data_IF_234748373166
#
_entry.id   IF_234748373166
#
_cell.length_a   1.000
_cell.length_b   1.000
_cell.length_c   1.000
_cell.angle_alpha   90.00
_cell.angle_beta   90.00
_cell.angle_gamma   90.00
#
_symmetry.space_group_name_H-M   'P 1'
#
loop_
_entity.id
_entity.type
_entity.pdbx_description
1 polymer ?
#
# COMPACT_ATOMS: atom_id res chain seq x y z
N UNK A 1 -25.28 -9.71 -1.96
CA UNK A 1 -25.13 -9.37 -0.76
C UNK A 1 -23.90 -7.89 -0.51
N UNK A 2 -24.55 -6.94 -0.54
CA UNK A 2 -23.65 -5.60 -1.17
C UNK A 2 -22.73 -5.88 0.61
N UNK A 3 -21.27 -5.71 1.06
CA UNK A 3 -20.80 -5.97 2.25
C UNK A 3 -20.62 -3.85 2.19
N UNK A 4 -21.49 -3.45 2.59
CA UNK A 4 -21.46 -2.55 2.78
C UNK A 4 -20.58 -1.57 4.12
N UNK A 5 -19.51 -1.16 3.84
CA UNK A 5 -18.15 -1.04 4.87
C UNK A 5 -18.30 0.13 4.55
N UNK A 6 -19.16 1.24 5.14
CA UNK A 6 -19.52 2.72 5.24
C UNK A 6 -18.48 2.95 6.25
N UNK A 7 -17.56 3.52 6.10
CA UNK A 7 -16.56 4.69 7.29
C UNK A 7 -16.08 5.20 6.01
N UNK A 8 -17.26 6.95 6.33
CA UNK A 8 -16.99 8.08 5.74
C UNK A 8 -15.25 8.36 5.25
N UNK A 9 -14.42 7.82 6.25
CA UNK A 9 -13.26 7.78 5.88
C UNK A 9 -12.26 6.58 5.14
N UNK A 10 -12.87 6.02 4.90
CA UNK A 10 -12.22 5.04 4.18
C UNK A 10 -12.70 4.33 2.65
N UNK A 11 -11.69 5.25 1.84
CA UNK A 11 -11.76 4.82 0.36
C UNK A 11 -12.66 3.62 0.06
N UNK A 12 -13.32 3.69 -0.42
CA UNK A 12 -14.16 2.37 -0.81
C UNK A 12 -13.92 1.50 -2.08
N UNK A 13 -13.54 0.50 -2.17
CA UNK A 13 -13.47 -0.55 -2.95
C UNK A 13 -14.54 -1.46 -3.71
N UNK A 14 -14.72 -1.45 -4.60
CA UNK A 14 -16.45 -1.74 -5.08
C UNK A 14 -16.06 -2.85 -5.89
N UNK A 15 -16.70 -4.21 -6.12
CA UNK A 15 -16.34 -5.23 -6.76
C UNK A 15 -17.79 -5.41 -7.98
N UNK A 16 -17.69 -5.12 -8.67
CA UNK A 16 -18.98 -5.38 -9.89
C UNK A 16 -18.85 -7.05 -10.91
N UNK A 17 -19.62 -7.57 -10.41
CA UNK A 17 -20.10 -8.85 -11.41
C UNK A 17 -19.98 -8.62 -12.67
N UNK A 18 -20.03 -7.85 -13.25
CA UNK A 18 -19.95 -7.60 -15.03
C UNK A 18 -20.47 -5.78 -15.13
N UNK A 19 -19.87 -5.72 -16.71
CA UNK A 19 -19.99 -4.33 -17.01
C UNK A 19 -20.37 -4.42 -18.44
N UNK A 20 -21.63 -4.36 -19.08
CA UNK A 20 -21.79 -4.07 -20.46
C UNK A 20 -21.58 -2.80 -21.12
N UNK A 21 -21.42 -3.02 -22.07
CA UNK A 21 -20.92 -1.87 -23.42
C UNK A 21 -22.69 -1.13 -23.01
N UNK A 22 -22.73 0.08 -23.76
CA UNK A 22 -23.61 0.54 -23.59
C UNK A 22 -24.28 0.75 -24.75
N UNK A 23 -22.96 0.61 -25.88
CA UNK A 23 -23.59 -0.06 -27.75
C UNK A 23 -22.33 -1.20 -27.71
N UNK A 24 -23.22 -2.58 -28.19
CA UNK A 24 -22.00 -3.65 -28.69
C UNK A 24 -21.38 -3.05 -29.59
N UNK A 25 -20.27 -4.24 -29.73
CA UNK A 25 -19.29 -4.04 -31.30
C UNK A 25 -20.25 -4.84 -32.19
N UNK A 26 -20.47 -3.85 -33.46
CA UNK A 26 -21.13 -4.53 -34.66
C UNK A 26 -21.44 -3.27 -35.79
N UNK A 27 -22.49 -3.29 -36.44
CA UNK A 27 -22.89 -2.48 -37.67
C UNK A 27 -24.39 -2.24 -37.09
N UNK A 28 -24.52 -0.54 -37.09
CA UNK A 28 -25.60 -0.33 -36.68
C UNK A 28 -25.85 1.22 -37.79
N UNK A 29 -26.93 1.30 -37.98
CA UNK A 29 -28.14 2.32 -38.88
C UNK A 29 -28.92 3.20 -38.25
N UNK A 30 -28.38 4.48 -37.79
CA UNK A 30 -29.08 6.09 -37.40
C UNK A 30 -29.79 6.06 -38.48
N UNK A 31 -31.15 6.30 -37.97
CA UNK A 31 -32.58 7.11 -38.89
C UNK A 31 -33.03 8.16 -37.80
N UNK A 32 -32.83 9.16 -38.90
CA UNK A 32 -33.78 10.40 -38.26
C UNK A 32 -34.55 10.50 -39.40
N UNK A 33 -35.37 10.69 -38.69
CA UNK A 33 -36.75 11.22 -39.10
C UNK A 33 -37.51 12.56 -38.97
N UNK A 34 -37.46 13.80 -39.75
CA UNK A 34 -38.38 15.11 -39.32
C UNK A 34 -39.44 14.92 -40.16
N UNK A 35 -41.06 15.36 -39.32
CA UNK A 35 -41.63 15.11 -39.40
C UNK A 35 -42.45 17.02 -39.64
N UNK A 36 -42.89 17.26 -40.65
CA UNK A 36 -43.15 18.68 -40.79
C UNK A 36 -44.35 19.05 -41.63
N UNK A 37 -45.36 19.62 -39.97
CA UNK A 37 -46.66 20.16 -40.49
C UNK A 37 -46.90 21.58 -40.91
N UNK A 38 -47.53 21.72 -41.70
CA UNK A 38 -47.94 23.45 -42.25
C UNK A 38 -49.33 23.58 -42.13
N UNK A 39 -50.12 24.11 -41.43
CA UNK A 39 -51.54 25.02 -41.26
C UNK A 39 -52.24 23.71 -41.47
N UNK A 40 -52.12 22.72 -40.86
CA UNK A 40 -53.05 21.74 -40.68
C UNK A 40 -53.26 20.68 -41.58
N UNK A 41 -52.89 20.80 -42.68
CA UNK A 41 -53.60 20.32 -43.88
C UNK A 41 -52.44 19.42 -44.79
N UNK A 42 -51.09 19.86 -44.45
CA UNK A 42 -49.75 18.90 -45.38
C UNK A 42 -49.14 18.51 -44.10
N UNK A 43 -47.98 17.04 -43.99
CA UNK A 43 -47.63 16.60 -43.26
C UNK A 43 -46.37 16.40 -44.33
N UNK A 44 -45.53 16.70 -44.14
CA UNK A 44 -43.69 15.96 -44.82
C UNK A 44 -43.36 15.56 -44.15
N UNK A 45 -42.96 13.94 -44.21
CA UNK A 45 -42.01 13.29 -43.52
C UNK A 45 -41.00 13.26 -44.58
N UNK A 46 -39.43 13.79 -43.88
CA UNK A 46 -38.08 13.83 -44.39
C UNK A 46 -37.32 12.56 -43.58
N UNK A 47 -36.73 11.71 -44.54
CA UNK A 47 -35.47 10.42 -43.80
C UNK A 47 -34.29 10.38 -44.19
N UNK A 48 -33.45 10.64 -42.91
CA UNK A 48 -32.00 10.78 -43.52
C UNK A 48 -32.10 9.37 -42.54
N UNK A 49 -30.59 8.55 -43.11
CA UNK A 49 -29.89 7.14 -42.79
C UNK A 49 -28.52 7.36 -43.18
N UNK A 50 -27.77 6.83 -41.82
CA UNK A 50 -26.32 6.78 -41.54
C UNK A 50 -25.96 5.83 -40.99
N UNK A 51 -24.97 5.05 -41.91
CA UNK A 51 -24.90 3.38 -41.19
C UNK A 51 -23.13 3.80 -40.46
N UNK A 52 -22.72 3.12 -39.71
CA UNK A 52 -21.77 3.05 -39.15
C UNK A 52 -21.16 1.97 -38.59
N UNK A 53 -20.22 1.39 -37.75
CA UNK A 53 -19.86 0.47 -37.48
C UNK A 53 -19.40 0.72 -35.83
N UNK A 54 -18.88 0.12 -34.95
CA UNK A 54 -18.34 0.11 -33.72
C UNK A 54 -17.90 -1.18 -33.36
N UNK A 55 -16.52 -1.02 -33.29
CA UNK A 55 -15.19 -1.87 -33.37
C UNK A 55 -14.90 -1.98 -31.95
N UNK A 56 -14.25 -3.22 -31.74
CA UNK A 56 -13.99 -3.87 -30.68
C UNK A 56 -12.95 -4.61 -30.40
N UNK A 57 -12.01 -5.26 -29.80
CA UNK A 57 -10.61 -5.81 -29.71
C UNK A 57 -11.48 -7.59 -29.89
N UNK A 58 -10.49 -8.46 -30.43
CA UNK A 58 -10.70 -9.36 -30.73
C UNK A 58 -9.97 -10.17 -31.08
N UNK A 59 -8.73 -10.44 -32.13
CA UNK A 59 -7.83 -11.45 -32.37
C UNK A 59 -7.01 -10.53 -31.93
N UNK A 60 -6.79 -9.18 -31.13
CA UNK A 60 -5.01 -8.69 -30.66
C UNK A 60 -5.86 -7.59 -29.28
N UNK A 61 -4.97 -7.32 -28.64
CA UNK A 61 -5.33 -6.30 -27.84
C UNK A 61 -4.31 -4.95 -27.65
N UNK A 62 -4.65 -4.09 -27.62
CA UNK A 62 -3.78 -2.58 -27.92
C UNK A 62 -3.42 -2.81 -26.62
N UNK A 63 -1.83 -2.96 -26.46
CA UNK A 63 -1.49 -2.62 -24.85
C UNK A 63 -1.47 -1.59 -24.27
N UNK A 64 -2.05 -0.53 -24.69
CA UNK A 64 -2.81 0.70 -23.56
C UNK A 64 -3.92 0.23 -23.07
N UNK A 65 -4.52 -0.78 -23.80
CA UNK A 65 -5.90 -1.70 -22.59
C UNK A 65 -4.92 -2.07 -21.80
N UNK A 66 -4.23 -2.74 -21.67
CA UNK A 66 -3.03 -3.58 -20.56
C UNK A 66 -2.98 -2.99 -19.78
N UNK A 67 -3.63 -2.81 -18.13
CA UNK A 67 -3.16 -2.26 -16.76
C UNK A 67 -2.01 -3.06 -16.10
N UNK A 68 -1.87 -3.99 -16.18
CA UNK A 68 -0.73 -4.80 -15.17
C UNK A 68 -1.17 -6.25 -15.35
N UNK A 69 -0.24 -7.33 -14.86
CA UNK A 69 -0.25 -8.71 -14.76
C UNK A 69 -0.12 -9.29 -14.08
N UNK A 70 -0.34 -10.49 -13.13
CA UNK A 70 -0.06 -10.72 -11.70
C UNK A 70 -0.08 -12.06 -11.90
N UNK A 71 0.90 -13.04 -11.39
CA UNK A 71 2.37 -12.19 -11.06
C UNK A 71 2.83 -11.71 -12.58
N UNK A 72 3.76 -10.63 -11.79
CA UNK A 72 4.43 -9.64 -13.28
C UNK A 72 5.06 -10.64 -14.00
N UNK A 73 5.11 -10.40 -15.59
CA UNK A 73 6.19 -11.20 -16.20
C UNK A 73 7.59 -10.75 -15.72
N UNK A 74 8.04 -11.96 -15.48
CA UNK A 74 9.86 -12.07 -14.74
C UNK A 74 9.43 -12.20 -13.14
N UNK A 75 8.35 -12.22 -12.87
CA UNK A 75 8.15 -12.26 -11.71
C UNK A 75 8.83 -13.64 -10.75
N UNK A 76 10.03 -13.30 -10.07
CA UNK A 76 10.05 -14.68 -8.79
C UNK A 76 9.45 -14.53 -7.23
N UNK A 77 8.60 -15.89 -6.55
CA UNK A 77 8.29 -15.37 -5.54
C UNK A 77 7.46 -16.67 -5.10
N UNK A 78 6.84 -16.73 -3.93
CA UNK A 78 6.09 -17.69 -3.80
C UNK A 78 4.33 -17.26 -4.16
N UNK A 79 4.07 -17.73 -5.22
CA UNK A 79 2.73 -17.21 -6.10
C UNK A 79 2.01 -18.35 -5.93
N UNK A 80 2.30 -19.67 -5.20
CA UNK A 80 1.22 -20.81 -4.87
C UNK A 80 -0.17 -20.90 -4.16
N UNK A 81 -0.40 -19.63 -3.76
CA UNK A 81 -1.93 -19.25 -3.58
C UNK A 81 -2.33 -17.90 -3.92
N UNK A 82 -1.67 -17.87 -5.69
CA UNK A 82 -2.67 -16.73 -6.34
C UNK A 82 -2.48 -17.01 -7.51
N UNK A 83 -4.26 -16.69 -8.07
CA UNK A 83 -4.76 -17.19 -9.16
C UNK A 83 -4.07 -16.31 -10.09
N UNK A 84 -3.11 -16.59 -11.41
CA UNK A 84 -3.05 -15.37 -11.80
C UNK A 84 -3.89 -14.72 -12.74
N UNK A 85 -3.61 -13.48 -13.20
CA UNK A 85 -5.06 -12.27 -13.01
C UNK A 85 -4.41 -11.53 -14.21
N UNK A 86 -5.02 -10.68 -14.89
CA UNK A 86 -4.57 -9.66 -15.98
C UNK A 86 -5.97 -8.54 -15.12
N UNK A 87 -5.25 -7.15 -15.37
CA UNK A 87 -6.01 -5.99 -15.16
C UNK A 87 -5.88 -5.01 -16.56
N UNK A 88 -7.33 -5.18 -16.83
CA UNK A 88 -7.81 -4.06 -17.72
C UNK A 88 -8.10 -2.95 -18.15
N UNK A 89 -7.95 -1.79 -18.32
CA UNK A 89 -7.86 -0.23 -18.73
C UNK A 89 -9.48 0.16 -19.16
N UNK A 90 -9.75 -1.16 -20.23
CA UNK A 90 -11.09 -1.31 -20.28
C UNK A 90 -12.21 -1.87 -19.53
N UNK A 91 -13.04 -1.15 -18.82
CA UNK A 91 -14.02 -2.25 -17.96
C UNK A 91 -15.13 -3.00 -18.47
N UNK A 92 -14.92 -2.81 -19.31
CA UNK A 92 -16.01 -3.32 -20.32
C UNK A 92 -15.79 -4.68 -21.32
N UNK A 93 -14.54 -4.34 -21.53
CA UNK A 93 -14.16 -5.54 -22.41
C UNK A 93 -14.22 -7.01 -22.10
N UNK A 94 -14.38 -7.24 -20.85
CA UNK A 94 -14.59 -8.57 -20.79
C UNK A 94 -15.81 -9.20 -21.37
N UNK A 95 -17.23 -8.39 -21.59
CA UNK A 95 -18.30 -8.57 -21.90
C UNK A 95 -18.60 -7.90 -23.39
N UNK A 96 -17.64 -7.23 -24.17
CA UNK A 96 -17.51 -6.94 -25.50
C UNK A 96 -18.17 -7.55 -26.80
N UNK A 97 -17.98 -9.03 -26.27
CA UNK A 97 -17.94 -10.01 -26.94
C UNK A 97 -18.50 -11.45 -25.89
N UNK A 98 -19.03 -12.14 -26.75
CA UNK A 98 -19.92 -13.87 -25.94
C UNK A 98 -18.83 -15.24 -26.45
N UNK A 99 -18.68 -16.11 -25.50
CA UNK A 99 -18.14 -17.18 -25.91
C UNK A 99 -19.68 -18.03 -26.40
N UNK A 100 -20.99 -17.44 -26.99
CA UNK A 100 -21.94 -17.93 -27.76
C UNK A 100 -22.03 -17.00 -28.98
N UNK A 101 -22.28 -17.91 -30.22
CA UNK A 101 -22.66 -17.15 -30.85
C UNK A 101 -23.67 -16.39 -31.55
N UNK A 102 -24.67 -16.33 -30.57
CA UNK A 102 -25.87 -15.92 -30.07
C UNK A 102 -26.08 -15.46 -28.78
N UNK A 103 -26.13 -13.91 -28.48
CA UNK A 103 -26.39 -13.32 -27.28
C UNK A 103 -27.30 -14.07 -26.37
N UNK A 104 -26.98 -14.21 -24.63
CA UNK A 104 -27.24 -14.87 -23.88
C UNK A 104 -28.66 -14.16 -23.89
N UNK A 105 -29.26 -15.26 -22.84
CA UNK A 105 -30.74 -15.00 -22.84
C UNK A 105 -30.71 -13.88 -21.35
N UNK A 106 -31.62 -13.01 -21.84
CA UNK A 106 -32.12 -11.95 -20.87
C UNK A 106 -32.35 -12.02 -19.45
N UNK A 107 -31.28 -11.92 -18.64
CA UNK A 107 -31.35 -12.00 -17.17
C UNK A 107 -30.36 -12.95 -16.29
N UNK A 108 -29.25 -13.16 -17.21
CA UNK A 108 -28.42 -14.25 -16.55
C UNK A 108 -27.05 -13.13 -16.84
N UNK A 109 -26.20 -13.67 -15.71
CA UNK A 109 -24.82 -12.97 -15.27
C UNK A 109 -23.89 -13.22 -17.15
N UNK A 110 -23.63 -12.50 -17.59
CA UNK A 110 -22.94 -12.56 -19.04
C UNK A 110 -21.61 -13.38 -18.67
N UNK A 111 -21.06 -14.22 -19.23
CA UNK A 111 -19.98 -14.82 -18.82
C UNK A 111 -18.77 -14.58 -20.03
N UNK A 112 -17.12 -14.24 -19.30
CA UNK A 112 -16.23 -13.42 -20.30
C UNK A 112 -16.21 -14.29 -21.64
N UNK A 113 -15.47 -13.85 -22.90
CA UNK A 113 -15.46 -14.05 -24.19
C UNK A 113 -14.02 -14.45 -23.30
N UNK A 114 -13.38 -13.38 -22.43
CA UNK A 114 -11.77 -13.77 -22.32
C UNK A 114 -11.38 -14.86 -20.55
N UNK A 115 -10.55 -15.31 -20.72
CA UNK A 115 -9.97 -16.29 -19.51
C UNK A 115 -8.63 -16.12 -20.07
N UNK A 116 -7.89 -16.49 -18.62
CA UNK A 116 -6.74 -16.27 -18.36
C UNK A 116 -6.01 -17.86 -18.22
N UNK A 117 -5.48 -18.79 -18.67
CA UNK A 117 -5.17 -19.86 -19.15
C UNK A 117 -3.45 -19.85 -18.16
N UNK A 118 -3.20 -21.12 -17.45
CA UNK A 118 -1.95 -21.30 -17.29
C UNK A 118 -1.54 -22.80 -17.39
N UNK A 119 -0.16 -23.00 -17.78
CA UNK A 119 0.80 -23.85 -18.22
C UNK A 119 2.30 -23.40 -16.88
N UNK A 120 2.63 -24.71 -17.29
CA UNK A 120 3.42 -25.04 -16.18
C UNK A 120 4.57 -26.54 -16.56
N UNK A 121 5.90 -26.75 -16.15
CA UNK A 121 6.71 -27.27 -16.27
C UNK A 121 6.27 -28.75 -16.65
N UNK A 122 4.98 -29.28 -16.05
CA UNK A 122 4.73 -30.59 -16.09
C UNK A 122 3.52 -30.59 -17.30
N UNK A 123 2.74 -29.47 -17.81
CA UNK A 123 1.78 -29.36 -18.98
C UNK A 123 2.63 -28.16 -19.63
N UNK A 124 3.83 -28.57 -20.46
CA UNK A 124 4.51 -27.54 -20.80
C UNK A 124 3.66 -26.38 -21.89
N UNK A 125 3.60 -24.95 -21.98
CA UNK A 125 3.25 -24.52 -22.88
C UNK A 125 3.41 -24.65 -24.09
N UNK A 126 2.35 -24.62 -25.06
CA UNK A 126 2.65 -24.79 -26.26
C UNK A 126 3.69 -23.51 -26.93
N UNK A 127 4.47 -23.66 -28.41
CA UNK A 127 5.03 -22.57 -28.82
C UNK A 127 3.71 -21.58 -29.32
N UNK A 128 3.71 -20.20 -29.03
CA UNK A 128 3.00 -19.11 -29.58
C UNK A 128 3.35 -19.07 -30.87
N UNK A 129 2.54 -19.15 -32.03
CA UNK A 129 2.51 -18.96 -32.97
C UNK A 129 2.19 -17.58 -34.02
N UNK A 130 2.64 -16.52 -34.71
CA UNK A 130 2.15 -15.86 -35.59
C UNK A 130 1.82 -16.41 -36.61
N UNK A 131 0.45 -15.83 -37.17
CA UNK A 131 -0.13 -16.14 -38.26
C UNK A 131 -1.22 -15.04 -38.63
N UNK A 132 -1.60 -15.18 -39.74
CA UNK A 132 -2.72 -14.15 -40.28
C UNK A 132 -4.27 -14.68 -40.24
N UNK A 133 -5.33 -14.32 -40.51
CA UNK A 133 -7.09 -14.16 -40.32
C UNK A 133 -7.13 -15.29 -41.41
N UNK A 134 -6.46 -15.81 -42.37
CA UNK A 134 -7.00 -16.55 -43.30
C UNK A 134 -6.53 -18.15 -42.60
N UNK A 135 -5.36 -17.82 -41.91
CA UNK A 135 -4.98 -19.43 -41.94
C UNK A 135 -5.74 -19.79 -40.11
N UNK A 136 -6.47 -19.18 -39.68
CA UNK A 136 -6.74 -18.98 -38.57
C UNK A 136 -7.62 -20.48 -38.04
N UNK A 137 -8.15 -20.58 -39.66
CA UNK A 137 -9.39 -22.10 -39.29
C UNK A 137 -8.64 -22.93 -38.96
N UNK A 138 -9.41 -24.42 -38.18
CA UNK A 138 -9.06 -25.51 -38.57
C UNK A 138 -8.73 -26.62 -39.42
N UNK A 139 -8.37 -27.73 -38.87
CA UNK A 139 -7.89 -28.57 -40.04
C UNK A 139 -8.60 -30.10 -39.32
N UNK A 140 -8.35 -31.33 -40.35
CA UNK A 140 -9.17 -32.38 -38.97
C UNK A 140 -8.23 -32.83 -38.28
N UNK A 141 -7.65 -32.17 -37.09
CA UNK A 141 -7.32 -32.35 -36.36
C UNK A 141 -6.80 -31.45 -35.47
N UNK A 142 -7.64 -30.18 -35.79
CA UNK A 142 -6.93 -29.01 -35.27
C UNK A 142 -8.38 -28.22 -35.39
N UNK A 143 -8.71 -27.71 -33.85
CA UNK A 143 -10.35 -27.13 -33.60
C UNK A 143 -10.23 -26.03 -33.80
N UNK A 144 -10.92 -24.96 -34.73
CA UNK A 144 -11.13 -23.36 -33.88
C UNK A 144 -12.70 -23.16 -34.68
N UNK A 145 -12.84 -22.97 -33.56
CA UNK A 145 -14.50 -22.40 -34.08
C UNK A 145 -14.81 -21.40 -35.42
N UNK A 146 -15.77 -21.60 -35.90
CA UNK A 146 -16.24 -20.82 -37.08
C UNK A 146 -15.90 -19.33 -36.29
N UNK A 147 -15.72 -18.54 -37.85
CA UNK A 147 -15.79 -17.29 -37.82
C UNK A 147 -16.15 -16.38 -39.02
N UNK A 148 -17.35 -15.06 -38.65
CA UNK A 148 -17.43 -14.21 -39.54
C UNK A 148 -16.44 -13.14 -39.68
N UNK A 149 -16.20 -12.57 -40.81
CA UNK A 149 -15.60 -11.68 -40.77
C UNK A 149 -16.39 -10.26 -40.51
N UNK A 150 -15.47 -9.23 -39.89
CA UNK A 150 -16.05 -7.88 -39.41
C UNK A 150 -15.34 -6.94 -39.72
N UNK A 151 -16.57 -6.12 -40.48
CA UNK A 151 -16.19 -4.45 -41.06
C UNK A 151 -14.35 -4.30 -40.24
N UNK A 152 -13.57 -4.02 -41.54
CA UNK A 152 -12.36 -3.87 -40.83
C UNK A 152 -11.18 -4.67 -40.69
N UNK A 153 -12.25 -5.75 -40.40
CA UNK A 153 -11.03 -6.90 -40.82
C UNK A 153 -10.36 -7.38 -41.98
N UNK A 154 -8.82 -7.34 -42.27
CA UNK A 154 -8.24 -8.01 -43.60
C UNK A 154 -7.78 -9.49 -43.29
N UNK A 155 -7.69 -10.50 -44.01
CA UNK A 155 -7.51 -12.06 -44.05
C UNK A 155 -5.72 -11.89 -43.53
N UNK A 156 -5.30 -10.50 -44.12
CA UNK A 156 -3.75 -10.48 -43.73
C UNK A 156 -3.60 -10.25 -42.40
N UNK A 157 -4.55 -10.06 -41.51
CA UNK A 157 -4.08 -9.03 -40.40
C UNK A 157 -3.48 -10.37 -39.68
N UNK A 158 -2.32 -10.31 -38.59
CA UNK A 158 -1.64 -10.89 -37.52
C UNK A 158 -2.68 -11.43 -36.81
N UNK A 159 -2.53 -12.47 -36.36
CA UNK A 159 -2.85 -12.72 -34.56
C UNK A 159 -1.88 -14.44 -34.37
N UNK A 160 -1.94 -14.34 -32.91
CA UNK A 160 -1.31 -14.83 -32.30
C UNK A 160 -1.85 -16.00 -31.67
N UNK A 161 -1.47 -17.25 -31.62
CA UNK A 161 -2.15 -18.14 -31.32
C UNK A 161 -1.33 -19.42 -30.80
N UNK A 162 -2.05 -20.07 -30.10
CA UNK A 162 -1.43 -21.09 -29.32
C UNK A 162 -2.35 -22.47 -29.64
N UNK A 163 -1.44 -23.91 -30.32
CA UNK A 163 -2.32 -25.13 -30.24
C UNK A 163 -2.09 -25.66 -28.66
N UNK A 164 -3.45 -26.10 -28.08
CA UNK A 164 -3.19 -27.00 -27.24
C UNK A 164 -3.73 -28.46 -27.25
N UNK A 165 -3.15 -29.37 -26.69
CA UNK A 165 -3.55 -30.66 -26.82
C UNK A 165 -4.81 -30.72 -26.13
N UNK A 166 -5.77 -31.74 -27.04
CA UNK A 166 -6.96 -31.92 -26.85
C UNK A 166 -7.68 -32.02 -24.49
N UNK A 167 -6.47 -33.06 -24.61
CA UNK A 167 -6.69 -33.11 -23.10
C UNK A 167 -6.09 -32.37 -22.18
N UNK A 168 -5.10 -31.70 -22.28
CA UNK A 168 -4.26 -30.46 -22.13
C UNK A 168 -6.08 -29.59 -21.94
N UNK A 169 -6.55 -29.30 -22.66
CA UNK A 169 -7.53 -28.21 -23.06
C UNK A 169 -8.81 -28.29 -21.91
N UNK A 170 -9.08 -29.60 -21.67
CA UNK A 170 -10.53 -29.91 -21.23
C UNK A 170 -10.11 -30.40 -19.59
N UNK A 171 -8.20 -30.10 -19.58
CA UNK A 171 -7.89 -30.00 -18.02
C UNK A 171 -7.85 -28.65 -17.75
N UNK A 172 -7.98 -27.81 -18.71
CA UNK A 172 -7.15 -26.56 -17.70
C UNK A 172 -8.43 -25.29 -18.17
N UNK A 173 -8.77 -25.52 -19.32
CA UNK A 173 -10.09 -24.29 -20.14
C UNK A 173 -11.35 -24.64 -18.81
N UNK A 174 -11.29 -23.08 -18.87
CA UNK A 174 -12.38 -22.86 -17.99
C UNK A 174 -13.70 -23.40 -18.55
N UNK A 175 -14.94 -23.96 -17.42
CA UNK A 175 -16.32 -24.15 -17.80
C UNK A 175 -16.77 -23.09 -18.52
N UNK A 176 -18.33 -23.14 -19.01
CA UNK A 176 -19.09 -22.25 -19.18
C UNK A 176 -19.52 -21.03 -18.19
N UNK A 177 -19.63 -22.16 -17.02
CA UNK A 177 -20.03 -21.46 -15.56
C UNK A 177 -19.00 -20.81 -14.75
N UNK A 178 -17.98 -21.24 -14.63
CA UNK A 178 -16.39 -20.76 -14.32
C UNK A 178 -16.41 -18.78 -14.91
N UNK A 179 -16.70 -19.17 -16.25
CA UNK A 179 -16.50 -17.74 -17.32
C UNK A 179 -17.62 -16.74 -16.49
N UNK A 180 -18.43 -16.89 -15.49
CA UNK A 180 -19.65 -15.76 -14.91
C UNK A 180 -18.92 -15.57 -13.55
N UNK A 181 -17.38 -16.13 -13.06
CA UNK A 181 -16.67 -15.81 -11.93
C UNK A 181 -15.21 -15.28 -12.07
N UNK A 182 -14.59 -15.61 -13.64
CA UNK A 182 -13.51 -15.60 -13.59
C UNK A 182 -13.28 -14.14 -14.05
N UNK A 183 -14.35 -13.28 -14.70
CA UNK A 183 -14.05 -11.74 -14.64
C UNK A 183 -14.88 -10.70 -14.05
N UNK A 184 -14.27 -9.92 -13.62
CA UNK A 184 -15.34 -8.37 -12.34
C UNK A 184 -14.64 -7.17 -12.96
N UNK A 185 -15.18 -6.24 -12.73
CA UNK A 185 -15.10 -5.14 -12.64
C UNK A 185 -14.85 -5.06 -11.19
N UNK A 186 -13.30 -4.30 -11.33
CA UNK A 186 -13.05 -3.30 -10.22
C UNK A 186 -13.07 -1.69 -10.13
N UNK A 187 -13.87 -1.46 -9.33
CA UNK A 187 -14.09 0.49 -9.30
C UNK A 187 -13.37 0.67 -8.07
N UNK A 188 -12.40 1.75 -8.59
CA UNK A 188 -11.72 2.08 -7.18
C UNK A 188 -11.92 3.69 -7.37
N UNK A 189 -12.08 4.39 -6.28
CA UNK A 189 -11.92 5.77 -5.91
C UNK A 189 -10.83 6.40 -6.49
N UNK A 190 -10.91 7.39 -6.60
CA UNK A 190 -9.52 8.36 -6.65
C UNK A 190 -8.97 8.64 -5.95
N UNK A 191 -9.53 9.48 -4.74
CA UNK A 191 -9.37 9.67 -3.41
C UNK A 191 -8.88 8.48 -2.42
N UNK A 192 -9.12 7.16 -2.79
CA UNK A 192 -8.38 5.87 -2.41
C UNK A 192 -6.35 5.83 -2.50
N UNK A 193 -6.41 6.78 -4.08
CA UNK A 193 -4.97 6.69 -4.68
C UNK A 193 -4.06 8.06 -4.09
N UNK A 194 -3.08 8.12 -3.25
CA UNK A 194 -2.35 8.97 -3.25
C UNK A 194 -1.83 9.64 -4.31
N UNK A 195 -1.71 9.17 -5.38
CA UNK A 195 -1.07 9.66 -6.91
C UNK A 195 -2.04 10.35 -7.89
N UNK A 196 -3.41 9.91 -7.21
CA UNK A 196 -4.07 10.52 -8.53
C UNK A 196 -5.54 11.82 -7.69
N UNK A 197 -5.59 12.71 -8.83
CA UNK A 197 -6.44 13.72 -8.37
C UNK A 197 -7.50 13.22 -7.74
N UNK A 198 -8.15 13.70 -6.31
CA UNK A 198 -9.40 13.58 -5.73
C UNK A 198 -10.31 13.96 -6.55
N UNK A 199 -10.56 14.79 -7.59
CA UNK A 199 -11.63 15.69 -8.04
C UNK A 199 -11.70 14.43 -9.21
N UNK A 200 -11.41 13.28 -9.56
CA UNK A 200 -11.33 12.59 -10.75
C UNK A 200 -12.72 11.51 -10.46
N UNK A 201 -13.63 11.32 -11.15
CA UNK A 201 -14.55 10.20 -11.08
C UNK A 201 -14.60 8.41 -10.53
N UNK A 202 -15.08 8.17 -9.82
CA UNK A 202 -14.31 6.51 -10.03
C UNK A 202 -13.73 5.72 -11.13
N UNK A 203 -12.91 5.08 -10.88
CA UNK A 203 -12.46 4.63 -11.96
C UNK A 203 -12.72 2.91 -12.32
N UNK A 204 -13.00 2.49 -13.44
CA UNK A 204 -12.95 1.56 -13.52
C UNK A 204 -12.18 0.29 -14.16
N UNK A 205 -11.49 -0.78 -13.41
CA UNK A 205 -11.24 -1.51 -14.17
C UNK A 205 -11.69 -3.28 -14.56
N UNK A 206 -11.60 -3.32 -15.63
CA UNK A 206 -11.85 -4.99 -15.53
C UNK A 206 -10.56 -6.19 -15.21
N UNK A 207 -10.89 -6.84 -14.42
CA UNK A 207 -10.06 -8.51 -14.02
C UNK A 207 -10.46 -9.51 -14.64
N UNK A 208 -9.68 -10.14 -15.48
CA UNK A 208 -9.41 -11.41 -15.60
C UNK A 208 -8.70 -12.28 -14.89
N UNK A 209 -9.28 -13.27 -14.02
CA UNK A 209 -8.80 -14.08 -13.18
C UNK A 209 -8.85 -15.49 -13.80
N UNK A 210 -7.47 -16.36 -13.82
CA UNK A 210 -7.49 -17.76 -14.28
C UNK A 210 -8.35 -18.46 -12.80
N UNK A 211 -8.09 -20.23 -13.47
CA UNK A 211 -8.89 -20.82 -12.64
C UNK A 211 -8.10 -22.40 -12.22
N UNK A 212 -6.97 -21.80 -12.35
CA UNK A 212 -5.52 -22.73 -12.02
C UNK A 212 -4.55 -21.86 -11.04
N UNK A 213 -4.34 -22.69 -10.19
CA UNK A 213 -3.07 -22.38 -9.30
C UNK A 213 -1.88 -22.68 -9.72
N UNK A 214 -0.47 -21.89 -9.97
CA UNK A 214 0.96 -21.98 -10.26
C UNK A 214 1.56 -23.43 -9.38
N UNK A 215 1.97 -24.31 -9.67
CA UNK A 215 2.46 -25.31 -8.94
C UNK A 215 4.03 -24.86 -8.19
N UNK A 216 4.63 -24.75 -6.67
CA UNK A 216 5.78 -24.34 -6.31
C UNK A 216 6.77 -24.92 -7.02
N UNK A 217 7.74 -24.15 -7.13
CA UNK A 217 9.25 -25.03 -7.39
C UNK A 217 9.03 -24.43 -9.73
N UNK A 218 7.85 -24.24 -9.72
CA UNK A 218 8.19 -24.53 -11.77
C UNK A 218 8.28 -22.80 -11.93
N UNK A 219 8.60 -22.63 -13.05
CA UNK A 219 7.99 -21.85 -13.73
C UNK A 219 6.76 -21.99 -14.67
N UNK A 220 6.21 -20.66 -14.77
CA UNK A 220 5.18 -20.52 -15.12
C UNK A 220 4.42 -19.84 -16.35
N UNK A 221 3.98 -19.91 -17.23
CA UNK A 221 3.42 -19.08 -18.13
C UNK A 221 1.80 -18.72 -18.79
N UNK A 222 1.65 -18.03 -18.37
CA UNK A 222 -0.07 -17.46 -18.71
C UNK A 222 -0.05 -16.96 -19.83
N UNK A 223 -1.60 -16.97 -20.51
CA UNK A 223 -1.88 -16.48 -21.74
C UNK A 223 -3.60 -16.50 -21.02
N UNK A 224 -3.66 -14.54 -21.70
CA UNK A 224 -4.93 -14.16 -21.66
C UNK A 224 -5.57 -14.46 -23.40
N UNK A 225 -6.37 -15.50 -23.10
CA UNK A 225 -6.96 -15.99 -24.41
C UNK A 225 -8.17 -15.61 -24.97
N UNK A 226 -8.66 -15.56 -26.38
CA UNK A 226 -10.21 -15.40 -26.10
C UNK A 226 -10.91 -16.34 -26.27
N UNK A 227 -12.19 -16.83 -26.04
CA UNK A 227 -12.78 -17.53 -25.86
C UNK A 227 -14.27 -17.58 -26.66
N UNK A 228 -14.58 -16.32 -27.96
CA UNK A 228 -15.13 -15.79 -28.79
C UNK A 228 -15.79 -17.09 -28.99
N UNK A 229 -17.27 -17.63 -29.32
CA UNK A 229 -17.74 -19.10 -29.85
C UNK A 229 -17.57 -20.41 -29.58
N UNK A 230 -16.64 -19.90 -28.89
CA UNK A 230 -16.29 -21.45 -27.29
C UNK A 230 -17.65 -22.27 -26.82
N UNK A 231 -18.26 -21.29 -26.71
CA UNK A 231 -19.50 -22.24 -25.47
C UNK A 231 -19.22 -23.54 -25.80
N UNK A 232 -20.36 -23.88 -26.81
CA UNK A 232 -20.45 -25.35 -26.57
C UNK A 232 -19.07 -26.49 -26.50
N UNK A 233 -17.75 -25.83 -26.79
CA UNK A 233 -16.77 -27.02 -26.98
C UNK A 233 -15.93 -26.36 -25.62
N UNK A 234 -16.59 -25.92 -24.71
CA UNK A 234 -15.71 -25.49 -23.49
C UNK A 234 -15.83 -27.18 -22.70
N UNK A 235 -15.13 -27.27 -21.45
CA UNK A 235 -15.73 -28.60 -20.85
C UNK A 235 -16.59 -28.43 -19.83
N UNK A 236 -17.27 -29.22 -19.15
CA UNK A 236 -18.22 -29.18 -18.50
C UNK A 236 -17.76 -28.70 -16.81
N UNK A 237 -18.46 -28.50 -15.82
CA UNK A 237 -18.78 -28.25 -14.49
C UNK A 237 -17.26 -28.36 -13.70
N UNK A 238 -16.82 -30.17 -13.92
CA UNK A 238 -16.17 -31.25 -13.41
C UNK A 238 -15.34 -31.40 -14.09
N UNK A 239 -15.10 -30.82 -15.27
CA UNK A 239 -13.50 -30.99 -16.06
C UNK A 239 -14.40 -31.85 -17.27
N UNK A 240 -15.41 -32.30 -17.39
CA UNK A 240 -15.72 -33.85 -18.22
C UNK A 240 -15.68 -32.66 -19.90
N UNK A 241 -15.14 -33.81 -20.76
CA UNK A 241 -14.34 -33.68 -22.05
C UNK A 241 -15.48 -32.75 -22.80
N UNK A 242 -15.71 -31.90 -23.66
CA UNK A 242 -16.77 -31.49 -24.31
C UNK A 242 -17.16 -32.58 -25.49
N UNK A 243 -18.57 -32.64 -25.59
CA UNK A 243 -19.11 -33.53 -26.34
C UNK A 243 -19.43 -33.12 -27.71
N UNK A 244 -19.20 -31.71 -27.85
CA UNK A 244 -19.51 -30.77 -29.03
C UNK A 244 -18.24 -30.65 -29.78
N UNK A 245 -17.47 -31.00 -29.43
CA UNK A 245 -15.91 -31.07 -30.29
C UNK A 245 -15.55 -31.97 -31.36
N UNK A 246 -15.80 -31.75 -32.78
CA UNK A 246 -15.60 -32.96 -33.71
C UNK A 246 -14.59 -33.86 -33.71
N UNK A 247 -15.56 -35.16 -33.89
CA UNK A 247 -13.83 -36.66 -33.84
C UNK A 247 -13.35 -36.47 -34.65
N UNK A 248 -12.17 -36.82 -33.83
CA UNK A 248 -10.55 -36.93 -34.73
C UNK A 248 -9.73 -35.87 -34.05
N UNK A 249 -10.54 -34.70 -33.82
CA UNK A 249 -9.90 -33.36 -33.04
C UNK A 249 -8.73 -33.85 -31.79
N UNK A 250 -7.69 -33.52 -32.18
CA UNK A 250 -6.48 -33.61 -30.93
C UNK A 250 -5.93 -32.59 -30.81
N UNK A 251 -5.70 -31.03 -30.93
CA UNK A 251 -5.69 -30.12 -30.46
C UNK A 251 -6.53 -29.19 -30.81
N UNK A 252 -6.89 -28.09 -30.06
CA UNK A 252 -7.44 -26.81 -29.58
C UNK A 252 -6.79 -25.71 -30.06
N UNK A 253 -6.77 -24.94 -30.75
CA UNK A 253 -6.12 -23.83 -31.33
C UNK A 253 -6.99 -22.46 -30.08
N UNK A 254 -6.43 -21.25 -29.87
CA UNK A 254 -6.80 -20.51 -29.29
C UNK A 254 -5.95 -19.42 -29.61
N UNK A 255 -6.51 -18.45 -29.74
CA UNK A 255 -5.90 -16.67 -29.74
C UNK A 255 -5.56 -16.47 -28.38
N UNK A 256 -4.39 -16.14 -28.36
CA UNK A 256 -3.41 -15.57 -27.48
C UNK A 256 -3.35 -13.90 -27.38
N UNK A 257 -4.08 -13.26 -26.69
CA UNK A 257 -4.10 -11.80 -26.53
C UNK A 257 -2.92 -11.32 -26.00
N UNK A 258 -2.38 -11.99 -24.97
CA UNK A 258 -1.76 -11.36 -24.09
C UNK A 258 -0.56 -12.81 -23.62
N UNK A 259 0.53 -12.89 -23.38
CA UNK A 259 1.07 -13.39 -22.38
C UNK A 259 2.26 -13.27 -21.56
N UNK A 260 2.34 -14.15 -20.29
CA UNK A 260 3.73 -13.46 -19.53
C UNK A 260 3.66 -14.68 -18.34
N UNK A 261 4.92 -14.25 -18.68
CA UNK A 261 6.16 -15.73 -17.47
C UNK A 261 6.53 -15.25 -16.08
N UNK A 262 6.41 -16.26 -15.38
CA UNK A 262 6.86 -16.15 -13.88
C UNK A 262 7.14 -17.01 -13.59
N UNK A 263 8.27 -17.08 -11.85
CA UNK A 263 8.40 -18.29 -11.60
C UNK A 263 7.73 -18.41 -9.87
N UNK A 264 7.18 -19.83 -10.15
CA UNK A 264 6.61 -20.00 -8.42
C UNK A 264 7.73 -20.22 -8.00
N UNK A 265 7.99 -20.03 -6.57
CA UNK A 265 9.11 -20.75 -5.54
C UNK A 265 8.81 -21.77 -4.93
N UNK A 266 9.15 -22.82 -5.04
CA UNK A 266 8.75 -23.49 -3.47
C UNK A 266 8.85 -23.08 -2.42
N UNK A 267 7.62 -23.19 -1.50
CA UNK A 267 7.38 -22.10 -0.53
C UNK A 267 8.43 -22.36 0.56
N UNK A 268 9.60 -22.81 0.79
CA UNK A 268 10.77 -23.12 1.93
C UNK A 268 11.44 -21.80 1.92
N UNK A 269 10.88 -20.37 1.68
CA UNK A 269 11.41 -19.53 1.68
C UNK A 269 10.61 -17.91 1.78
N UNK A 270 9.64 -18.44 2.54
CA UNK A 270 8.72 -17.77 2.75
C UNK A 270 9.21 -16.02 3.88
N UNK A 271 8.62 -14.93 3.63
CA UNK A 271 9.35 -14.10 4.39
C UNK A 271 9.03 -14.04 5.88
N UNK A 272 8.31 -14.46 6.61
CA UNK A 272 8.49 -15.47 7.88
C UNK A 272 9.70 -15.94 8.01
N UNK A 273 9.93 -17.42 7.19
CA UNK A 273 11.04 -18.18 7.40
C UNK A 273 12.65 -17.03 6.92
N UNK A 274 12.26 -16.26 5.74
CA UNK A 274 13.41 -15.52 5.65
C UNK A 274 13.97 -14.35 6.76
N UNK A 275 12.89 -13.92 7.61
CA UNK A 275 12.80 -13.37 8.77
C UNK A 275 13.55 -14.54 10.22
N UNK A 276 12.77 -15.79 9.76
CA UNK A 276 13.31 -16.32 11.13
C UNK A 276 14.76 -16.72 10.82
N UNK A 277 15.44 -17.07 9.68
CA UNK A 277 16.69 -17.30 9.18
C UNK A 277 18.06 -16.47 9.27
N UNK A 278 17.24 -14.86 9.43
CA UNK A 278 18.20 -14.05 9.51
C UNK A 278 18.83 -14.10 10.63
N UNK A 279 20.38 -14.11 10.82
CA UNK A 279 20.90 -14.10 12.21
C UNK A 279 21.14 -12.41 12.47
N UNK A 280 21.20 -12.32 13.71
CA UNK A 280 21.04 -10.99 14.12
C UNK A 280 22.59 -10.79 13.88
N UNK A 281 23.85 -11.42 13.77
CA UNK A 281 24.99 -11.07 13.25
C UNK A 281 25.29 -8.68 13.25
N UNK A 282 25.07 -8.38 12.28
CA UNK A 282 25.12 -7.09 12.18
C UNK A 282 24.91 -6.51 13.02
N UNK A 283 24.32 -6.90 14.38
CA UNK A 283 23.90 -6.07 15.34
C UNK A 283 24.90 -6.12 16.81
N UNK A 284 25.95 -6.95 16.41
CA UNK A 284 26.36 -7.48 17.45
C UNK A 284 27.85 -7.24 17.02
N UNK A 285 28.61 -7.05 18.21
CA UNK A 285 30.65 -7.14 17.98
C UNK A 285 30.69 -8.58 17.53
N UNK A 286 31.76 -8.72 16.63
CA UNK A 286 32.10 -9.89 16.75
C UNK A 286 33.46 -10.01 17.89
N UNK A 287 32.83 -11.41 18.13
CA UNK A 287 33.47 -12.11 19.51
C UNK A 287 34.39 -13.27 18.88
N UNK A 288 35.94 -12.82 19.02
CA UNK A 288 36.54 -14.13 18.50
C UNK A 288 37.30 -14.67 19.19
N UNK A 289 36.92 -15.86 19.05
CA UNK A 289 36.46 -17.15 19.68
C UNK A 289 37.89 -18.12 19.86
N UNK A 290 38.68 -17.65 18.80
CA UNK A 290 39.82 -18.31 18.27
C UNK A 290 41.35 -17.68 19.01
N UNK A 291 40.79 -16.76 19.52
CA UNK A 291 41.85 -15.70 20.40
C UNK A 291 41.53 -15.89 22.02
N UNK A 292 40.60 -16.37 22.65
CA UNK A 292 39.96 -16.23 23.48
C UNK A 292 40.28 -17.12 24.79
N UNK A 293 40.83 -16.79 26.02
CA UNK A 293 41.22 -17.80 27.10
C UNK A 293 39.86 -18.96 27.61
N UNK A 294 39.07 -18.75 27.34
CA UNK A 294 37.68 -18.96 28.16
C UNK A 294 37.26 -18.49 29.63
N UNK A 295 38.39 -17.24 30.05
CA UNK A 295 38.33 -16.92 31.32
C UNK A 295 36.75 -16.09 31.90
N UNK A 296 36.58 -16.34 32.99
CA UNK A 296 35.46 -15.60 33.57
C UNK A 296 35.33 -14.25 32.60
N UNK A 297 36.36 -13.66 32.50
CA UNK A 297 36.58 -12.17 31.90
C UNK A 297 35.74 -12.07 30.45
N UNK A 298 36.66 -13.06 29.40
CA UNK A 298 36.16 -13.70 28.46
C UNK A 298 34.28 -13.78 27.97
N UNK A 299 34.02 -14.67 29.05
CA UNK A 299 32.65 -14.89 29.59
C UNK A 299 31.76 -13.87 29.53
N UNK A 300 32.00 -12.93 30.09
CA UNK A 300 31.65 -11.43 30.38
C UNK A 300 31.62 -10.62 29.11
N UNK A 301 32.78 -10.38 28.50
CA UNK A 301 32.73 -9.56 26.97
C UNK A 301 31.80 -10.14 26.04
N UNK A 302 32.11 -11.69 25.97
CA UNK A 302 31.27 -12.54 25.16
C UNK A 302 29.66 -12.30 25.25
N UNK A 303 29.34 -12.29 26.69
CA UNK A 303 27.87 -12.23 26.72
C UNK A 303 27.23 -10.75 26.41
N UNK A 304 28.47 -9.78 27.23
CA UNK A 304 28.10 -8.03 26.45
C UNK A 304 27.90 -7.74 24.73
N UNK A 305 29.07 -8.41 24.57
CA UNK A 305 29.13 -8.22 22.28
C UNK A 305 27.14 -8.80 22.38
N UNK A 306 26.97 -10.55 22.40
CA UNK A 306 25.99 -10.84 22.48
C UNK A 306 24.68 -9.72 22.96
N UNK A 307 24.47 -9.21 24.03
CA UNK A 307 23.59 -8.24 23.76
C UNK A 307 23.65 -7.06 23.33
N UNK A 308 24.89 -6.71 22.50
CA UNK A 308 24.93 -5.71 21.61
C UNK A 308 25.83 -4.32 22.38
N UNK A 309 26.38 -4.52 23.25
CA UNK A 309 27.00 -3.75 24.28
C UNK A 309 28.43 -3.97 23.01
N UNK A 310 29.11 -1.90 23.38
CA UNK A 310 30.35 -1.95 22.94
C UNK A 310 31.61 -1.61 23.88
N UNK A 311 32.60 -1.84 24.03
CA UNK A 311 33.66 -1.05 24.92
C UNK A 311 34.05 0.33 24.32
N UNK A 312 33.78 1.33 25.04
CA UNK A 312 34.26 3.27 24.68
C UNK A 312 34.71 3.73 25.35
N UNK A 313 35.80 4.16 25.53
CA UNK A 313 36.54 4.90 26.11
C UNK A 313 35.59 6.39 26.95
N UNK A 314 35.96 6.60 28.32
CA UNK A 314 34.75 7.33 29.04
C UNK A 314 36.03 8.29 29.62
N UNK A 315 35.66 9.56 29.51
CA UNK A 315 36.15 10.29 30.20
C UNK A 315 34.81 10.95 31.20
N UNK A 316 35.35 10.95 32.82
CA UNK A 316 34.78 11.06 33.74
C UNK A 316 35.09 12.74 34.14
N UNK A 317 33.77 13.72 34.84
CA UNK A 317 33.85 14.79 34.96
C UNK A 317 34.92 14.95 36.05
N UNK A 318 35.23 14.10 36.61
CA UNK A 318 36.44 14.42 37.77
C UNK A 318 37.76 14.62 36.71
N UNK A 319 37.85 14.36 35.47
CA UNK A 319 39.21 14.20 34.64
C UNK A 319 39.23 13.11 34.51
N UNK A 320 38.96 11.86 35.03
CA UNK A 320 39.71 10.60 35.05
C UNK A 320 39.14 9.64 33.73
N UNK A 321 40.10 8.64 33.24
CA UNK A 321 39.86 8.56 32.22
C UNK A 321 39.43 6.61 32.52
N UNK A 322 38.45 5.98 32.26
CA UNK A 322 38.34 4.64 32.00
C UNK A 322 37.27 3.83 30.82
N UNK A 323 36.90 2.76 30.80
CA UNK A 323 36.02 2.36 29.41
C UNK A 323 34.75 1.92 30.09
N UNK A 324 33.70 2.13 29.49
CA UNK A 324 31.98 2.14 29.64
C UNK A 324 31.75 0.98 28.73
N UNK A 325 30.48 0.54 29.56
CA UNK A 325 29.82 -0.46 28.21
C UNK A 325 28.71 0.02 27.80
N UNK A 326 28.61 0.64 25.93
CA UNK A 326 27.91 1.55 25.48
C UNK A 326 27.44 0.58 24.38
N UNK A 327 25.86 1.01 24.49
CA UNK A 327 24.72 0.12 24.05
C UNK A 327 24.21 0.88 22.97
N UNK A 328 23.52 0.81 21.44
CA UNK A 328 22.84 1.55 20.82
C UNK A 328 21.91 1.60 20.59
N UNK A 329 20.39 2.28 19.72
CA UNK A 329 19.02 1.76 19.60
C UNK A 329 18.58 0.73 19.17
N UNK A 330 19.65 -0.02 18.26
CA UNK A 330 19.62 -1.18 17.59
C UNK A 330 19.99 -1.86 18.25
N UNK A 331 18.66 -3.23 18.86
CA UNK A 331 19.44 -4.47 19.61
C UNK A 331 19.09 -5.17 19.16
N UNK A 332 20.14 -6.32 19.58
CA UNK A 332 19.98 -7.55 18.84
C UNK A 332 19.08 -8.49 20.13
N UNK A 333 18.60 -7.69 20.96
CA UNK A 333 18.28 -8.95 22.07
C UNK A 333 16.51 -7.98 22.06
N UNK A 334 15.50 -8.40 23.06
CA UNK A 334 14.01 -7.68 23.74
C UNK A 334 14.88 -7.55 24.66
N UNK A 335 14.35 -5.69 25.18
CA UNK A 335 14.52 -5.33 26.32
C UNK A 335 13.84 -5.19 27.39
N UNK A 336 13.50 -5.14 28.67
CA UNK A 336 12.36 -4.56 29.50
C UNK A 336 12.42 -3.20 29.72
N UNK A 337 11.56 -2.55 30.23
CA UNK A 337 11.21 -1.07 30.18
C UNK A 337 12.43 -0.11 30.83
N UNK A 338 12.20 1.01 30.34
CA UNK A 338 13.12 2.19 31.04
C UNK A 338 13.29 1.64 32.66
N UNK A 339 14.36 1.74 33.27
CA UNK A 339 14.95 2.02 34.73
C UNK A 339 14.15 3.67 35.32
N UNK A 340 14.11 4.83 34.69
CA UNK A 340 13.65 5.80 35.08
C UNK A 340 13.20 6.23 34.63
N UNK A 341 11.93 7.12 34.97
CA UNK A 341 10.90 7.50 33.54
C UNK A 341 11.13 8.62 33.26
N UNK A 342 12.03 9.47 34.40
CA UNK A 342 12.42 10.66 34.11
C UNK A 342 13.70 11.24 34.95
N UNK A 343 14.71 12.02 34.20
CA UNK A 343 15.92 12.20 34.68
C UNK A 343 16.32 13.91 34.51
N UNK A 344 17.02 14.63 35.70
CA UNK A 344 17.18 15.76 35.43
C UNK A 344 18.24 16.58 34.63
N UNK A 345 19.29 15.12 34.71
CA UNK A 345 20.55 14.94 33.84
C UNK A 345 21.18 13.75 33.63
N UNK A 346 21.52 13.70 32.62
CA UNK A 346 22.48 12.08 32.11
C UNK A 346 23.07 11.42 32.67
N UNK A 347 23.60 11.82 33.81
CA UNK A 347 24.93 11.62 34.66
C UNK A 347 23.86 10.35 35.75
N UNK A 348 22.41 10.95 36.09
CA UNK A 348 21.54 9.89 36.87
C UNK A 348 20.90 8.48 35.79
N UNK A 349 21.28 8.48 34.90
CA UNK A 349 20.98 7.25 33.80
C UNK A 349 22.43 6.66 33.74
N UNK A 350 23.52 6.64 34.39
CA UNK A 350 24.75 6.03 34.43
C UNK A 350 24.41 4.90 35.27
N UNK A 351 24.63 3.33 35.00
CA UNK A 351 24.36 2.43 35.60
C UNK A 351 25.71 1.93 35.97
N UNK A 352 26.42 1.64 37.10
CA UNK A 352 27.46 0.42 37.65
C UNK A 352 26.97 -0.75 37.77
N UNK A 353 27.77 -1.93 37.21
CA UNK A 353 27.89 -2.80 37.28
C UNK A 353 29.11 -3.62 38.01
N UNK A 354 28.99 -3.69 39.17
CA UNK A 354 29.94 -4.05 40.29
C UNK A 354 30.11 -5.40 40.03
N UNK A 355 29.83 -6.27 39.18
CA UNK A 355 30.47 -7.87 38.63
C UNK A 355 32.26 -7.12 37.91
N UNK A 356 31.38 -6.07 36.95
CA UNK A 356 32.66 -5.88 35.87
C UNK A 356 33.44 -4.23 36.40
N UNK A 357 33.00 -4.01 36.99
CA UNK A 357 34.00 -2.24 38.01
C UNK A 357 33.47 -1.74 36.68
N UNK A 358 32.40 -1.75 35.95
CA UNK A 358 32.59 -0.63 34.87
C UNK A 358 31.38 -0.08 34.82
N UNK A 359 30.88 1.37 34.06
CA UNK A 359 29.79 2.20 33.84
C UNK A 359 28.91 1.15 32.46
N UNK A 360 27.52 1.41 32.51
CA UNK A 360 27.26 1.55 31.51
C UNK A 360 25.90 2.62 30.88
N UNK A 361 26.90 3.25 29.98
CA UNK A 361 26.74 4.58 29.55
C UNK A 361 25.21 4.66 28.96
N UNK A 362 24.81 3.64 28.45
CA UNK A 362 23.78 3.88 27.33
C UNK A 362 22.68 4.83 27.27
N UNK A 363 21.90 4.61 28.83
CA UNK A 363 20.53 5.61 28.76
C UNK A 363 21.37 7.36 29.13
N UNK A 364 21.97 7.32 29.66
CA UNK A 364 23.27 8.78 29.41
C UNK A 364 23.41 9.15 28.51
N UNK A 365 23.75 8.35 27.58
CA UNK A 365 24.29 9.08 26.19
C UNK A 365 22.87 9.19 25.35
N UNK A 366 21.48 8.20 25.91
CA UNK A 366 20.46 8.32 24.88
C UNK A 366 19.79 9.63 25.31
N UNK A 367 19.90 10.27 26.83
CA UNK A 367 19.45 11.38 27.21
C UNK A 367 20.25 12.34 26.82
N UNK A 368 21.34 12.58 26.64
CA UNK A 368 22.35 13.18 25.87
C UNK A 368 21.95 13.87 24.29
N UNK A 369 22.02 12.61 23.92
CA UNK A 369 21.32 12.61 22.42
C UNK A 369 20.20 13.49 22.26
N UNK A 370 19.07 13.06 23.01
CA UNK A 370 18.08 13.55 23.07
C UNK A 370 17.72 15.04 23.05
N UNK A 371 18.71 15.38 23.83
CA UNK A 371 18.61 16.94 24.64
C UNK A 371 19.28 17.98 23.98
N UNK A 372 20.24 17.21 23.03
CA UNK A 372 21.10 17.92 21.84
C UNK A 372 20.40 17.91 20.44
N UNK A 373 19.87 16.68 20.18
CA UNK A 373 18.60 16.95 19.17
C UNK A 373 17.59 18.03 19.44
N UNK A 374 16.79 18.00 20.61
CA UNK A 374 15.91 19.26 20.87
C UNK A 374 16.34 20.60 21.23
N UNK A 375 17.93 20.81 21.34
CA UNK A 375 18.78 21.69 21.15
C UNK A 375 18.55 22.36 19.56
N UNK A 376 18.89 21.42 19.08
CA UNK A 376 19.43 21.53 18.05
C UNK A 376 17.91 22.32 16.82
N UNK A 377 16.77 22.06 17.60
CA UNK A 377 15.45 22.09 17.09
C UNK A 377 15.03 23.50 17.38
N UNK A 378 15.44 24.58 16.34
CA UNK A 378 15.41 26.35 16.96
C UNK A 378 14.00 26.49 17.54
N UNK A 379 13.06 25.82 16.92
CA UNK A 379 11.51 26.03 16.92
C UNK A 379 11.58 25.79 18.76
N UNK A 380 11.81 24.09 18.64
CA UNK A 380 11.47 23.90 20.15
C UNK A 380 12.14 24.41 21.50
N UNK A 381 13.46 24.94 21.17
CA UNK A 381 14.24 25.16 21.86
C UNK A 381 13.50 26.51 22.69
N UNK A 382 13.32 27.72 20.94
CA UNK A 382 12.50 28.76 21.41
C UNK A 382 11.18 28.93 22.53
N UNK A 383 10.04 27.86 22.15
CA UNK A 383 9.30 27.47 22.89
C UNK A 383 9.60 27.13 24.28
N UNK A 384 10.31 26.26 24.37
CA UNK A 384 10.71 26.02 25.61
C UNK A 384 11.40 27.22 26.33
N UNK A 385 11.96 27.66 25.76
CA UNK A 385 12.50 29.08 26.86
C UNK A 385 11.53 30.01 27.07
N UNK A 386 10.47 29.96 26.29
CA UNK A 386 9.69 31.37 26.14
C UNK A 386 8.55 30.58 27.61
N UNK A 387 8.23 29.03 27.11
CA UNK A 387 7.71 28.72 28.95
C UNK A 387 8.28 28.70 30.14
N UNK A 388 9.19 28.82 29.84
CA UNK A 388 10.08 28.66 31.18
C UNK A 388 10.05 30.26 31.77
N UNK A 389 10.05 31.03 31.20
CA UNK A 389 10.07 32.38 30.88
C UNK A 389 8.78 33.29 31.67
N UNK A 390 7.86 32.70 30.88
CA UNK A 390 6.38 33.08 31.08
C UNK A 390 5.97 32.37 32.55
N UNK A 391 6.74 31.10 33.19
CA UNK A 391 6.43 30.54 34.43
C UNK A 391 7.35 31.17 35.58
N UNK A 392 7.99 31.72 35.46
CA UNK A 392 9.13 32.35 36.30
C UNK A 392 8.62 33.87 36.37
N UNK A 393 8.04 34.53 35.55
CA UNK A 393 7.59 35.62 35.43
C UNK A 393 6.13 35.45 36.05
N UNK A 394 5.04 34.63 36.21
CA UNK A 394 3.63 34.18 37.24
C UNK A 394 4.34 33.96 38.47
N UNK A 395 5.71 33.31 38.95
CA UNK A 395 5.89 32.97 39.80
C UNK A 395 6.24 34.28 40.68
N UNK A 396 7.15 35.13 40.04
CA UNK A 396 7.22 36.19 40.80
C UNK A 396 6.22 37.17 41.10
N UNK A 397 5.41 37.41 40.09
CA UNK A 397 4.17 38.21 40.34
C UNK A 397 3.04 37.45 41.13
N UNK A 398 3.34 36.25 41.39
CA UNK A 398 2.77 36.04 43.04
C UNK A 398 3.49 36.21 44.02
N UNK A 399 4.31 36.08 43.92
CA UNK A 399 5.46 36.33 45.46
C UNK A 399 4.90 38.06 45.84
N UNK A 400 5.29 39.07 44.66
CA UNK A 400 5.22 39.95 44.66
C UNK A 400 3.51 40.92 45.38
N UNK A 401 2.64 39.84 44.55
CA UNK A 401 1.01 39.84 45.07
C UNK A 401 0.95 39.50 46.19
N UNK A 402 1.27 38.74 47.00
CA UNK A 402 0.91 38.08 48.78
C UNK A 402 1.92 38.75 49.26
N UNK A 403 3.33 39.43 48.81
CA UNK A 403 3.68 40.66 49.34
C UNK A 403 2.95 41.66 49.92
N UNK A 404 2.42 42.00 49.05
CA UNK A 404 1.73 43.23 48.77
C UNK A 404 0.10 42.94 49.66
N UNK A 405 -0.28 41.82 49.62
CA UNK A 405 -1.14 41.60 50.11
C UNK A 405 -0.90 41.46 51.87
N UNK A 406 0.16 41.14 52.42
CA UNK A 406 0.56 40.99 53.24
C UNK A 406 0.84 42.26 53.96
N UNK A 407 1.14 43.54 53.35
CA UNK A 407 1.55 44.60 53.63
C UNK A 407 0.36 45.51 53.79
N UNK A 408 -0.69 45.44 52.91
CA UNK A 408 -2.18 46.20 53.18
C UNK A 408 -3.03 45.54 53.69
N UNK A 409 -2.50 43.85 54.29
CA UNK A 409 -3.38 42.95 56.28
C UNK A 409 -3.17 44.07 57.48
N UNK A 410 -2.62 44.78 57.70
CA UNK A 410 -2.16 45.07 58.42
C UNK A 410 -2.66 46.78 58.97
N UNK A 411 -2.99 47.22 57.75
CA UNK A 411 -4.55 48.43 57.53
C UNK A 411 -5.88 48.39 58.47
N UNK A 412 -6.40 48.86 59.32
CA UNK A 412 -7.41 48.55 60.06
C UNK A 412 -8.49 49.18 58.85
N UNK A 413 -9.66 48.22 59.00
CA UNK A 413 -10.99 48.39 57.90
C UNK A 413 -11.97 49.41 58.53
N UNK A 414 -11.87 50.05 58.72
CA UNK A 414 -12.82 51.30 59.95
C UNK A 414 -12.36 52.50 59.40
N UNK A 415 -12.11 53.33 58.25
CA UNK A 415 -11.61 54.65 58.15
C UNK A 415 -12.75 54.85 57.07
N UNK A 416 -13.92 55.85 57.20
CA UNK A 416 -15.28 56.06 55.60
C UNK A 416 -14.44 56.72 54.64
N UNK A 417 -15.04 57.01 53.74
CA UNK A 417 -14.47 57.45 52.20
C UNK A 417 -14.76 58.78 52.23
N UNK A 418 -13.65 59.43 52.47
CA UNK A 418 -13.38 60.91 52.22
C UNK A 418 -12.01 61.58 52.68
N UNK A 419 -11.43 61.37 51.55
CA UNK A 419 -9.89 62.60 51.07
C UNK A 419 -8.75 61.82 52.01
N UNK A 420 -9.39 60.96 53.30
CA UNK A 420 -7.80 60.69 53.96
C UNK A 420 -7.03 59.07 53.19
N UNK A 421 -8.46 59.00 52.25
CA UNK A 421 -7.57 57.81 51.77
C UNK A 421 -6.36 57.66 50.52
N UNK A 422 -6.53 58.75 49.77
CA UNK A 422 -5.39 58.84 49.01
C UNK A 422 -4.04 59.87 49.68
N UNK A 423 -3.77 60.18 50.54
CA UNK A 423 -3.10 60.82 51.70
C UNK A 423 -2.26 59.63 52.37
N UNK A 424 -3.01 58.42 52.43
CA UNK A 424 -2.43 57.00 53.06
C UNK A 424 -2.16 56.02 52.47
N UNK A 425 -2.86 55.82 50.96
CA UNK A 425 -2.01 55.42 50.22
C UNK A 425 -0.74 55.67 49.63
N UNK A 426 -0.52 56.82 49.30
CA UNK A 426 0.37 57.89 48.97
C UNK A 426 1.87 57.43 49.99
N UNK A 427 1.64 57.65 51.40
CA UNK A 427 2.09 56.76 52.33
C UNK A 427 2.53 55.50 52.51
N UNK A 428 1.70 54.79 52.28
CA UNK A 428 2.16 53.40 51.89
C UNK A 428 3.04 53.15 51.01
N UNK A 429 2.86 53.67 49.51
CA UNK A 429 3.53 53.85 48.24
C UNK A 429 5.15 54.31 49.00
N UNK A 430 5.17 55.79 49.23
CA UNK A 430 6.17 55.81 49.71
C UNK A 430 6.95 55.23 51.36
N UNK A 431 6.51 54.86 51.88
CA UNK A 431 7.13 53.43 52.74
C UNK A 431 7.70 52.64 51.98
N UNK A 432 7.19 51.78 51.26
CA UNK A 432 7.30 50.74 50.18
C UNK A 432 8.41 51.18 49.37
N UNK A 433 8.12 52.34 48.76
CA UNK A 433 9.31 52.96 48.09
C UNK A 433 10.74 53.09 48.38
N UNK A 434 10.81 53.42 49.88
CA UNK A 434 11.35 53.99 50.97
C UNK A 434 12.24 52.34 50.89
N UNK A 435 11.67 51.55 51.79
CA UNK A 435 11.77 49.89 51.77
C UNK A 435 13.02 49.91 50.61
N UNK A 436 12.37 49.55 49.33
CA UNK A 436 12.85 48.92 48.08
C UNK A 436 14.08 50.27 47.78
N UNK A 437 14.23 51.19 48.54
CA UNK A 437 15.70 52.43 48.08
C UNK A 437 16.44 51.72 49.53
N UNK A 438 16.57 51.14 50.08
CA UNK A 438 17.21 51.35 51.42
C UNK A 438 17.65 49.90 50.76
N UNK A 439 16.67 48.70 50.69
CA UNK A 439 17.00 47.38 50.60
C UNK A 439 17.69 47.41 48.90
N UNK A 440 17.87 48.58 48.15
CA UNK A 440 19.13 48.48 46.59
C UNK A 440 20.63 49.11 47.60
N UNK A 441 19.79 50.20 48.30
CA UNK A 441 21.13 50.81 49.03
C UNK A 441 21.78 49.83 49.59
N UNK A 442 21.75 49.01 50.66
CA UNK A 442 22.02 47.77 50.89
C UNK A 442 22.72 46.73 49.88
N UNK A 443 22.07 46.29 48.79
CA UNK A 443 22.62 45.34 47.94
C UNK A 443 23.48 46.24 46.81
N UNK A 444 23.66 47.69 46.78
CA UNK A 444 24.92 48.09 46.37
C UNK A 444 25.88 48.17 47.52
N UNK A 445 25.71 48.75 48.28
CA UNK A 445 26.68 48.78 49.41
C UNK A 445 27.58 46.95 49.64
N UNK A 446 27.02 46.06 49.36
CA UNK A 446 27.17 44.53 49.89
C UNK A 446 27.63 44.03 48.73
N UNK A 447 28.25 44.68 47.63
CA UNK A 447 28.59 44.28 46.40
C UNK A 447 29.16 42.98 46.08
N UNK A 448 28.07 42.27 45.97
CA UNK A 448 27.98 41.10 45.36
C UNK A 448 27.53 41.25 43.86
N UNK A 449 28.68 40.82 42.91
CA UNK A 449 28.34 40.47 41.55
C UNK A 449 27.73 38.97 41.55
#
# INVERSE_FOLDING_TARGET
MELNTQDPDNPSLTFIPYLLPPLASGEYRITASQTVEIGGANQDTFKSVQDFVVLGERYRLDPALLNSQSPRNGARGDFSRQLPHVVLNAATLPWQRSPFVEPAATGETPPSWLAVVLFDESDPPPPAQSMTLANLLGSDTLFFPARNTEPGEQDTDPVTVIDVDIDLFNAIAPSLNDLRWNAHVRRVDPQAKASLDGSLPPLDYAVVVGNRLPAPGHSSVAHLVSLENFAPYLPGDEGEPSKALPAGTRTVRLVSLTSWTFNCRDGQQGFAQLFGALEPAALRMPWDKDNAEDSDGDKRVENAFGLGYSAMNHALRNGEHSVSWYRGPLLPVSTTGLPKAWASHADELLRYDPASGMFDVSYSSAWQLGRLLALQNSSFASTLYRWKLGHTQQQLQSWENNDLDAALADLPSNAAPGQATASRVERVLLNLLKQAVDDLGESINTGKN
#
